data_IF_923705546173
#
_entry.id   IF_923705546173
#
_cell.length_a   1.000
_cell.length_b   1.000
_cell.length_c   1.000
_cell.angle_alpha   90.00
_cell.angle_beta   90.00
_cell.angle_gamma   90.00
#
_symmetry.space_group_name_H-M   'P 1'
#
loop_
_entity.id
_entity.type
_entity.pdbx_description
1 polymer ?
#
# COMPACT_ATOMS: atom_id res chain seq x y z
N UNK A 1 4.67 -55.36 20.69
CA UNK A 1 3.75 -54.97 19.90
C UNK A 1 2.90 -53.55 20.37
N UNK A 2 3.77 -52.27 20.34
CA UNK A 2 3.19 -51.20 20.50
C UNK A 2 3.14 -50.30 19.56
N UNK A 3 2.41 -49.45 18.93
CA UNK A 3 2.06 -48.62 17.50
C UNK A 3 2.88 -47.80 17.92
N UNK A 4 3.57 -47.04 16.77
CA UNK A 4 4.02 -45.95 16.02
C UNK A 4 2.90 -45.31 16.06
N UNK A 5 2.68 -43.90 16.50
CA UNK A 5 1.65 -42.98 16.44
C UNK A 5 2.31 -42.17 14.97
N UNK A 6 1.63 -42.22 14.04
CA UNK A 6 2.23 -41.65 12.85
C UNK A 6 0.81 -40.37 12.96
N UNK A 7 1.90 -38.89 13.34
CA UNK A 7 0.84 -37.65 13.43
C UNK A 7 0.68 -37.03 11.75
N UNK A 8 0.14 -37.21 10.47
CA UNK A 8 -0.40 -36.65 9.97
C UNK A 8 -0.30 -34.89 9.85
N UNK A 9 -0.12 -34.40 10.21
CA UNK A 9 0.76 -32.96 9.84
C UNK A 9 -0.40 -32.05 8.23
N UNK A 10 -1.52 -32.04 8.67
CA UNK A 10 -2.06 -31.17 7.45
C UNK A 10 -1.17 -30.36 6.96
N UNK A 11 -1.01 -30.26 5.69
CA UNK A 11 -0.23 -29.29 5.38
C UNK A 11 -1.18 -27.89 4.83
N UNK A 12 -1.59 -27.06 5.65
CA UNK A 12 -2.26 -26.01 4.80
C UNK A 12 -2.12 -25.74 3.85
N UNK A 13 -2.48 -26.19 2.81
CA UNK A 13 -2.48 -25.77 1.51
C UNK A 13 -3.06 -24.29 1.58
N UNK A 14 -2.09 -23.73 1.62
CA UNK A 14 -2.54 -21.84 1.19
C UNK A 14 -2.82 -21.77 0.00
N UNK A 15 -4.32 -21.32 -0.27
CA UNK A 15 -4.69 -21.32 -1.46
C UNK A 15 -4.08 -20.55 -2.67
N UNK A 16 -3.63 -20.75 -3.61
CA UNK A 16 -2.67 -19.72 -4.53
C UNK A 16 -3.28 -18.49 -4.12
N UNK A 17 -2.67 -17.73 -4.22
CA UNK A 17 -2.97 -16.08 -4.00
C UNK A 17 -2.84 -15.74 -5.95
N UNK A 18 -4.02 -15.12 -6.14
CA UNK A 18 -2.96 -14.20 -7.43
C UNK A 18 -2.39 -13.61 -7.19
N UNK A 19 -1.47 -13.38 -7.93
CA UNK A 19 -0.53 -12.18 -7.69
C UNK A 19 -0.88 -11.43 -9.28
N UNK A 20 -1.05 -10.27 -8.59
CA UNK A 20 -1.08 -9.43 -9.67
C UNK A 20 0.37 -8.60 -10.04
N UNK A 21 0.51 -8.17 -11.63
CA UNK A 21 1.17 -7.23 -11.84
C UNK A 21 0.96 -5.83 -11.99
N UNK A 22 1.73 -4.75 -11.67
CA UNK A 22 2.13 -3.38 -11.59
C UNK A 22 3.18 -3.53 -12.73
N UNK A 23 3.41 -2.30 -13.73
CA UNK A 23 4.93 -1.93 -14.12
C UNK A 23 5.77 -2.33 -13.16
N UNK A 24 6.16 -3.27 -12.75
CA UNK A 24 8.15 -3.61 -11.81
C UNK A 24 7.53 -4.16 -10.60
N UNK A 25 5.58 -3.81 -10.20
CA UNK A 25 5.95 -4.72 -8.91
C UNK A 25 4.59 -5.93 -9.18
N UNK A 26 5.39 -7.29 -8.44
CA UNK A 26 3.98 -8.17 -8.34
C UNK A 26 3.82 -8.05 -6.71
N UNK A 27 2.37 -8.36 -6.64
CA UNK A 27 1.64 -8.50 -5.01
C UNK A 27 0.48 -8.83 -5.08
N UNK A 28 0.26 -9.49 -4.21
CA UNK A 28 -1.04 -10.71 -3.88
C UNK A 28 -1.97 -9.32 -4.14
N UNK A 29 -3.17 -9.91 -4.86
CA UNK A 29 -4.36 -9.41 -4.66
C UNK A 29 -5.10 -9.55 -3.60
N UNK A 30 -5.37 -9.29 -2.64
CA UNK A 30 -5.82 -9.30 -1.22
C UNK A 30 -7.55 -10.22 -1.47
N UNK A 31 -7.90 -11.46 -0.69
CA UNK A 31 -9.10 -11.58 -0.52
C UNK A 31 -10.26 -10.46 -1.04
N UNK A 32 -11.30 -11.28 -2.27
CA UNK A 32 -12.52 -9.78 -2.43
C UNK A 32 -11.97 -8.48 -2.64
N UNK A 33 -10.61 -8.04 -3.08
CA UNK A 33 -10.48 -7.05 -3.23
C UNK A 33 -11.09 -6.48 -4.94
N UNK A 34 -11.04 -5.31 -5.46
CA UNK A 34 -11.30 -5.40 -6.86
C UNK A 34 -10.01 -4.81 -7.71
N UNK A 35 -9.72 -4.86 -8.74
CA UNK A 35 -8.87 -3.91 -9.34
C UNK A 35 -9.02 -3.27 -10.81
N UNK A 36 -8.83 -1.90 -10.86
CA UNK A 36 -9.00 -1.35 -12.03
C UNK A 36 -7.92 -0.24 -12.53
N UNK A 37 -7.44 -0.51 -13.64
CA UNK A 37 -6.44 0.51 -14.55
C UNK A 37 -7.12 1.84 -14.63
N UNK A 38 -6.27 2.69 -14.40
CA UNK A 38 -6.33 4.23 -14.19
C UNK A 38 -5.10 4.58 -15.71
N UNK A 39 -6.09 6.00 -15.98
CA UNK A 39 -5.63 6.36 -17.38
C UNK A 39 -3.89 6.72 -17.31
N UNK A 40 -3.45 7.09 -15.84
CA UNK A 40 -2.20 7.52 -15.03
C UNK A 40 -1.44 6.05 -15.37
N UNK A 41 -1.54 5.16 -15.98
CA UNK A 41 -1.04 3.68 -15.61
C UNK A 41 -0.84 3.32 -14.26
N UNK A 42 -1.51 4.65 -13.30
CA UNK A 42 -1.36 3.38 -11.97
C UNK A 42 -2.47 2.25 -11.94
N UNK A 43 -2.47 1.21 -11.15
CA UNK A 43 -3.93 0.81 -10.47
C UNK A 43 -4.39 0.90 -9.17
N UNK A 44 -5.63 1.41 -9.36
CA UNK A 44 -6.08 1.39 -8.16
C UNK A 44 -6.64 -0.19 -7.95
N UNK A 45 -6.55 -0.38 -6.61
CA UNK A 45 -6.94 -1.31 -5.48
C UNK A 45 -8.07 -1.05 -4.33
N UNK A 46 -9.18 -1.39 -4.62
CA UNK A 46 -10.47 -1.12 -3.93
C UNK A 46 -10.90 -2.20 -2.97
N UNK A 47 -10.72 -2.11 -1.22
CA UNK A 47 -11.40 -2.74 -0.50
C UNK A 47 -13.34 -3.35 -1.27
N UNK A 48 -13.29 -4.41 -0.43
CA UNK A 48 -14.62 -4.71 -0.62
C UNK A 48 -16.00 -3.96 -0.34
N UNK A 49 -16.96 -4.15 -0.72
CA UNK A 49 -18.20 -3.42 -0.10
C UNK A 49 -18.20 -1.47 -0.26
N UNK A 50 -18.63 -1.29 0.83
CA UNK A 50 -19.30 0.20 0.82
C UNK A 50 -17.74 0.85 0.97
N UNK A 51 -16.83 0.27 1.68
CA UNK A 51 -15.44 1.16 1.71
C UNK A 51 -14.61 1.21 0.49
N UNK A 52 -15.03 1.06 -0.66
CA UNK A 52 -14.50 0.92 -1.74
C UNK A 52 -14.75 2.65 -2.19
N UNK A 53 -15.23 3.31 -1.69
CA UNK A 53 -15.74 4.86 -2.28
C UNK A 53 -14.90 5.49 -0.95
N UNK A 54 -13.97 5.00 0.24
CA UNK A 54 -13.74 5.61 1.12
C UNK A 54 -12.43 5.35 1.38
N UNK A 55 -11.42 4.40 0.41
CA UNK A 55 -10.56 3.98 0.86
C UNK A 55 -10.10 3.24 -0.20
N UNK A 56 -8.99 3.87 -0.93
CA UNK A 56 -8.20 3.14 -2.01
C UNK A 56 -6.68 3.26 -2.01
N UNK A 57 -6.35 2.20 -2.57
CA UNK A 57 -4.67 1.54 -2.48
C UNK A 57 -4.06 2.23 -4.14
N UNK A 58 -3.00 2.38 -4.37
CA UNK A 58 -3.16 2.80 -5.44
C UNK A 58 -1.10 2.63 -5.67
N UNK A 59 -1.38 2.02 -7.02
CA UNK A 59 0.12 1.52 -7.29
C UNK A 59 0.24 1.98 -8.31
N UNK A 60 1.22 2.79 -8.15
CA UNK A 60 2.26 3.68 -8.96
C UNK A 60 2.87 3.22 -9.94
N UNK A 61 3.04 3.64 -10.96
CA UNK A 61 3.94 2.98 -11.78
C UNK A 61 5.54 3.13 -11.22
N UNK A 62 6.38 2.16 -11.72
CA UNK A 62 7.57 2.49 -11.34
C UNK A 62 8.32 3.43 -12.35
N UNK A 63 9.31 4.41 -11.64
CA UNK A 63 10.11 5.59 -11.62
C UNK A 63 11.03 5.11 -12.01
N UNK A 64 12.16 5.79 -12.89
CA UNK A 64 13.93 6.22 -12.55
C UNK A 64 13.79 7.76 -12.01
N UNK A 65 14.36 7.15 -10.79
CA UNK A 65 14.88 8.53 -10.01
C UNK A 65 16.56 8.01 -9.66
N UNK A 66 17.05 9.62 -10.00
CA UNK A 66 18.19 9.54 -9.69
C UNK A 66 18.88 10.02 -7.88
N UNK A 67 17.58 10.65 -7.43
CA UNK A 67 17.39 10.70 -5.97
C UNK A 67 18.08 9.65 -4.93
N UNK A 68 18.61 10.00 -4.06
CA UNK A 68 18.88 8.79 -3.41
C UNK A 68 17.23 8.63 -1.91
N UNK A 69 17.42 7.24 -1.76
CA UNK A 69 15.89 6.66 -1.16
C UNK A 69 15.33 7.60 -0.09
N UNK A 70 16.00 7.93 0.65
CA UNK A 70 15.21 9.10 1.46
C UNK A 70 14.66 10.45 1.24
N UNK A 71 15.32 10.81 -0.07
CA UNK A 71 14.99 11.65 -0.43
C UNK A 71 13.70 11.57 -1.71
N UNK A 72 13.91 10.94 -2.48
CA UNK A 72 12.89 10.07 -3.34
C UNK A 72 11.37 9.98 -2.72
N UNK A 73 11.85 9.49 -1.44
CA UNK A 73 10.32 8.93 -0.74
C UNK A 73 9.71 10.58 -0.32
N UNK A 74 10.59 11.40 0.89
CA UNK A 74 10.35 12.49 0.82
C UNK A 74 9.29 13.39 -0.32
N UNK A 75 9.98 13.30 -1.42
CA UNK A 75 9.48 13.96 -2.81
C UNK A 75 8.30 13.53 -3.14
N UNK A 76 8.45 12.14 -3.11
CA UNK A 76 6.86 11.38 -3.36
C UNK A 76 6.12 11.86 -2.15
N UNK A 77 6.22 11.67 -1.40
CA UNK A 77 4.81 11.88 -0.18
C UNK A 77 4.81 13.32 0.32
N UNK A 78 5.82 14.59 -0.31
CA UNK A 78 4.84 15.98 -0.73
C UNK A 78 4.59 15.72 -1.73
N UNK A 79 4.64 15.32 -3.04
CA UNK A 79 4.12 15.25 -4.09
C UNK A 79 2.56 14.58 -3.84
N UNK A 80 2.45 13.80 -3.29
CA UNK A 80 1.03 12.70 -3.11
C UNK A 80 0.18 14.29 -1.92
N UNK A 81 0.73 14.81 -1.04
CA UNK A 81 0.17 15.60 -0.64
C UNK A 81 0.16 17.34 -1.00
N UNK A 82 0.55 17.50 -2.26
CA UNK A 82 0.12 18.63 -2.90
C UNK A 82 -0.86 19.72 -2.93
N UNK A 83 -0.85 20.29 -2.45
CA UNK A 83 -2.02 21.29 -2.30
C UNK A 83 -3.06 20.95 -1.07
N UNK A 84 -2.43 20.17 -0.03
CA UNK A 84 -3.16 19.80 1.45
C UNK A 84 -2.07 20.18 2.09
N UNK A 85 -3.36 20.22 3.49
CA UNK A 85 -2.09 21.11 4.65
C UNK A 85 -2.21 19.68 5.54
N UNK A 86 -0.64 19.47 5.97
CA UNK A 86 -0.31 17.97 6.56
C UNK A 86 -0.65 18.71 8.01
N UNK A 87 -2.09 17.60 8.76
CA UNK A 87 -2.25 18.12 10.34
C UNK A 87 -1.31 16.93 11.26
N UNK A 88 -0.55 18.10 12.04
CA UNK A 88 0.26 17.21 13.00
C UNK A 88 1.72 17.08 12.60
N UNK A 89 2.03 15.92 13.11
CA UNK A 89 4.03 15.38 12.43
C UNK A 89 3.31 14.20 11.41
N UNK A 90 3.97 14.88 10.01
CA UNK A 90 4.33 12.90 9.28
C UNK A 90 5.17 11.98 10.10
N UNK A 91 4.75 10.69 10.21
CA UNK A 91 5.19 9.85 11.20
C UNK A 91 6.02 9.14 9.68
N UNK A 92 6.85 8.71 10.49
CA UNK A 92 8.19 7.81 9.32
C UNK A 92 8.34 6.74 10.01
N UNK A 93 8.40 5.81 8.90
CA UNK A 93 8.51 3.94 9.33
C UNK A 93 9.15 3.23 8.77
N UNK A 94 9.56 1.82 8.67
CA UNK A 94 9.82 0.97 7.53
C UNK A 94 8.91 -0.48 7.96
N UNK A 95 8.75 -0.94 7.11
CA UNK A 95 8.03 -1.99 7.05
C UNK A 95 8.46 -3.59 5.90
N UNK A 96 8.79 -4.56 5.95
CA UNK A 96 9.04 -5.64 4.91
C UNK A 96 9.98 -4.65 3.53
N UNK A 97 10.91 -3.75 4.04
CA UNK A 97 11.69 -2.95 3.56
C UNK A 97 10.81 -1.85 2.62
N UNK A 98 10.18 -1.74 2.89
CA UNK A 98 9.86 -0.57 2.49
C UNK A 98 9.58 1.04 3.84
N UNK A 99 9.65 1.82 3.22
CA UNK A 99 9.90 3.51 3.42
C UNK A 99 8.54 4.18 3.92
N UNK A 100 8.13 4.46 4.80
CA UNK A 100 6.92 4.79 4.67
C UNK A 100 7.04 6.16 5.31
N UNK A 101 5.93 6.51 5.18
CA UNK A 101 5.23 8.43 5.70
C UNK A 101 3.96 8.13 5.43
N UNK A 102 3.21 9.07 6.74
CA UNK A 102 1.92 8.89 7.05
C UNK A 102 1.11 9.85 7.47
N UNK A 103 0.21 10.79 7.36
CA UNK A 103 -0.30 11.80 7.63
C UNK A 103 -1.94 12.08 7.82
N UNK A 104 -2.06 12.68 8.76
CA UNK A 104 -3.72 12.95 8.27
C UNK A 104 -3.44 14.53 7.14
N UNK A 105 -4.27 14.43 6.19
CA UNK A 105 -4.28 15.18 5.09
C UNK A 105 -5.40 16.64 5.22
N UNK A 106 -5.64 17.58 5.48
CA UNK A 106 -7.20 18.53 4.99
C UNK A 106 -6.59 18.66 3.51
N UNK A 107 -7.33 18.55 2.32
CA UNK A 107 -7.72 19.17 1.11
C UNK A 107 -8.37 20.52 1.10
N UNK A 108 -8.12 20.62 -0.33
CA UNK A 108 -8.33 22.09 -0.69
C UNK A 108 -9.80 22.15 -0.59
N UNK A 109 -10.40 21.18 -0.23
CA UNK A 109 -12.02 20.90 -0.14
C UNK A 109 -12.38 20.72 1.14
N UNK A 110 -11.63 20.99 2.51
CA UNK A 110 -11.91 21.08 3.47
C UNK A 110 -12.38 19.38 3.60
N UNK A 111 -11.61 18.13 3.11
CA UNK A 111 -11.75 16.84 3.52
C UNK A 111 -10.73 16.34 4.56
N UNK A 112 -10.89 15.91 5.23
CA UNK A 112 -9.96 14.85 5.94
C UNK A 112 -9.74 13.75 5.32
N UNK A 113 -8.80 13.65 5.10
CA UNK A 113 -7.91 12.51 4.80
C UNK A 113 -6.66 11.72 5.15
N UNK A 114 -6.85 10.45 5.85
CA UNK A 114 -5.37 9.58 5.72
C UNK A 114 -4.58 9.32 4.86
N UNK A 115 -3.69 9.72 5.05
CA UNK A 115 -2.42 9.17 3.70
C UNK A 115 -1.62 8.27 4.17
N UNK A 116 -1.05 7.50 3.49
CA UNK A 116 0.13 6.72 3.60
C UNK A 116 1.14 6.56 1.92
N UNK A 117 2.13 6.94 1.72
CA UNK A 117 2.97 6.91 1.01
C UNK A 117 3.75 5.39 1.68
N UNK A 118 4.14 4.33 0.63
CA UNK A 118 5.09 3.06 0.66
C UNK A 118 6.19 3.59 -0.37
N UNK A 119 7.82 3.23 -0.12
CA UNK A 119 8.63 3.11 -1.24
C UNK A 119 9.16 2.46 -1.05
N UNK A 120 9.75 1.81 -2.03
CA UNK A 120 11.07 0.85 -2.41
C UNK A 120 11.90 0.97 -3.26
N UNK A 121 13.38 1.36 -3.17
CA UNK A 121 13.90 1.87 -4.19
C UNK A 121 14.57 0.67 -4.29
N UNK A 122 15.21 0.36 -5.40
CA UNK A 122 16.24 -0.59 -5.63
C UNK A 122 17.17 0.07 -7.32
N UNK A 123 18.51 0.38 -7.05
CA UNK A 123 19.33 1.30 -7.78
C UNK A 123 18.58 2.40 -7.98
N UNK A 124 18.41 2.79 -9.23
CA UNK A 124 17.55 3.95 -9.74
C UNK A 124 15.92 4.03 -10.14
N UNK A 125 15.20 2.29 -9.62
CA UNK A 125 14.12 2.65 -9.75
C UNK A 125 13.07 2.17 -8.73
N UNK A 126 12.27 3.54 -8.62
CA UNK A 126 11.31 3.70 -7.24
C UNK A 126 9.98 2.82 -7.51
N UNK A 127 9.46 2.12 -6.37
CA UNK A 127 8.19 1.69 -6.59
C UNK A 127 7.16 2.29 -5.02
N UNK A 128 5.98 2.51 -5.89
CA UNK A 128 5.44 3.04 -4.69
C UNK A 128 3.96 3.20 -4.98
N UNK A 129 3.37 2.47 -3.47
CA UNK A 129 1.91 2.41 -3.20
C UNK A 129 1.31 3.50 -2.17
N UNK A 130 0.42 4.17 -2.44
CA UNK A 130 -0.45 5.02 -1.57
C UNK A 130 -1.53 4.12 -1.55
N UNK A 131 -1.65 4.47 0.07
CA UNK A 131 -3.23 4.31 1.06
C UNK A 131 -3.92 5.35 1.11
N UNK A 132 -4.90 5.60 0.30
CA UNK A 132 -5.90 6.90 0.75
C UNK A 132 -7.44 6.82 1.78
N UNK A 133 -7.50 6.79 2.69
CA UNK A 133 -8.71 6.81 3.35
C UNK A 133 -9.48 7.78 4.20
N UNK A 134 -10.72 8.15 3.80
CA UNK A 134 -11.31 8.79 4.12
C UNK A 134 -11.79 9.42 5.91
N UNK A 135 -11.44 7.97 6.46
CA UNK A 135 -11.31 7.80 8.21
C UNK A 135 -9.95 7.10 8.83
N UNK A 136 -9.52 7.36 10.24
CA UNK A 136 -8.41 6.46 10.80
C UNK A 136 -8.90 5.37 11.01
N UNK A 137 -10.20 4.88 11.33
CA UNK A 137 -10.72 3.63 11.44
C UNK A 137 -10.66 2.90 10.34
N UNK A 138 -10.96 3.40 8.87
CA UNK A 138 -10.84 2.70 7.53
C UNK A 138 -9.19 2.30 7.07
N UNK A 139 -8.44 3.54 7.57
CA UNK A 139 -7.04 3.44 7.39
C UNK A 139 -6.38 2.75 8.45
N UNK A 140 -6.65 2.20 9.85
CA UNK A 140 -6.38 1.25 10.61
C UNK A 140 -6.57 0.36 9.94
N UNK A 141 -7.88 0.07 9.82
CA UNK A 141 -8.27 -1.35 8.76
C UNK A 141 -7.64 -1.72 7.51
N UNK A 142 -7.77 -1.09 7.01
CA UNK A 142 -6.63 -2.11 5.49
C UNK A 142 -5.29 -1.44 5.53
N UNK A 143 -4.59 -1.08 6.09
CA UNK A 143 -2.96 -0.25 6.18
C UNK A 143 -2.09 -1.85 6.56
N UNK A 144 -2.56 -3.17 7.62
CA UNK A 144 -1.81 -4.26 7.63
C UNK A 144 -1.98 -4.96 5.98
N UNK A 145 -3.47 -5.19 5.25
CA UNK A 145 -3.18 -5.59 4.23
C UNK A 145 -2.52 -5.24 2.88
N UNK A 146 -2.22 -3.37 3.57
CA UNK A 146 -0.83 -3.13 2.60
C UNK A 146 0.50 -3.34 2.67
N UNK A 147 0.60 -3.34 3.83
CA UNK A 147 1.94 -3.95 4.58
C UNK A 147 2.21 -5.51 3.94
N UNK A 148 1.50 -6.00 3.71
CA UNK A 148 1.60 -7.49 2.99
C UNK A 148 1.59 -7.20 1.59
N UNK A 149 1.63 -6.56 0.49
CA UNK A 149 2.12 -6.35 -0.56
C UNK A 149 3.44 -6.00 -1.07
#
# INVERSE_FOLDING_TARGET
MTLLLLILLPALAQEPQVREQAPGLSFPLPKGWSRQDLESKSIAILPPGGDARQCTVLILPAQDVDLGPAEAHDQLFRTATQGSTVEGKVRKSTCAGWTVSDAKVVTAQQQELWTAVYTLQSGKRLEAIMLVAASDALFKTHRPTVEQM
#
